data_IF_735414850690
#
_entry.id   IF_735414850690
#
_cell.length_a   1.000
_cell.length_b   1.000
_cell.length_c   1.000
_cell.angle_alpha   90.00
_cell.angle_beta   90.00
_cell.angle_gamma   90.00
#
_symmetry.space_group_name_H-M   'P 1'
#
loop_
_entity.id
_entity.type
_entity.pdbx_description
1 polymer ?
#
# COMPACT_ATOMS: atom_id res chain seq x y z
N UNK A 1 -32.89 -13.98 5.88
CA UNK A 1 -32.51 -13.95 7.06
C UNK A 1 -31.74 -13.21 7.50
N UNK A 2 -32.15 -12.25 8.25
CA UNK A 2 -31.09 -10.76 8.79
C UNK A 2 -30.27 -11.00 9.93
N UNK A 3 -29.14 -11.51 10.21
CA UNK A 3 -28.73 -11.65 11.36
C UNK A 3 -28.35 -10.48 12.13
N UNK A 4 -28.84 -10.42 13.02
CA UNK A 4 -28.77 -9.04 14.29
C UNK A 4 -27.57 -8.85 14.09
N UNK A 5 -26.87 -7.53 13.70
CA UNK A 5 -25.19 -6.94 13.47
C UNK A 5 -24.58 -7.49 14.69
N UNK A 6 -25.20 -7.24 16.34
CA UNK A 6 -24.87 -7.57 17.33
C UNK A 6 -24.39 -9.11 17.51
N UNK A 7 -24.81 -9.93 16.81
CA UNK A 7 -24.78 -11.35 16.72
C UNK A 7 -23.19 -12.10 15.95
N UNK A 8 -23.19 -11.02 15.12
CA UNK A 8 -22.17 -11.40 14.22
C UNK A 8 -20.95 -10.77 14.16
N UNK A 9 -20.64 -9.54 15.29
CA UNK A 9 -19.86 -8.72 15.15
C UNK A 9 -18.80 -10.33 16.40
N UNK A 10 -19.94 -10.17 17.74
CA UNK A 10 -19.37 -11.63 19.06
C UNK A 10 -19.22 -12.20 18.22
N UNK A 11 -19.36 -13.21 16.96
CA UNK A 11 -19.18 -14.19 16.70
C UNK A 11 -17.25 -14.05 15.70
N UNK A 12 -17.40 -12.72 15.19
CA UNK A 12 -15.71 -12.94 14.58
C UNK A 12 -14.22 -12.37 15.99
N UNK A 13 -15.28 -12.04 16.95
CA UNK A 13 -14.23 -11.68 18.21
C UNK A 13 -14.37 -12.95 18.97
N UNK A 14 -15.10 -14.23 18.50
CA UNK A 14 -14.91 -15.23 19.69
C UNK A 14 -13.83 -16.15 19.39
N UNK A 15 -12.70 -16.86 20.00
CA UNK A 15 -12.31 -17.67 20.11
C UNK A 15 -12.28 -18.97 18.94
N UNK A 16 -13.30 -19.01 18.88
CA UNK A 16 -14.42 -20.10 18.08
C UNK A 16 -14.07 -19.55 16.33
N UNK A 17 -13.26 -18.48 16.32
CA UNK A 17 -13.01 -18.08 14.86
C UNK A 17 -11.39 -18.11 14.46
N UNK A 18 -11.53 -19.23 13.58
CA UNK A 18 -10.16 -19.79 13.25
C UNK A 18 -10.23 -19.18 11.47
N UNK A 19 -8.86 -19.17 11.27
CA UNK A 19 -8.90 -19.11 9.89
C UNK A 19 -9.85 -19.31 8.84
N UNK A 20 -10.27 -20.56 8.90
CA UNK A 20 -11.00 -21.58 7.80
C UNK A 20 -12.40 -20.61 7.94
N UNK A 21 -12.96 -20.53 8.82
CA UNK A 21 -14.45 -19.91 9.42
C UNK A 21 -14.16 -18.36 8.91
N UNK A 22 -13.24 -17.46 9.20
CA UNK A 22 -12.62 -16.21 8.63
C UNK A 22 -13.07 -16.19 6.87
N UNK A 23 -12.11 -16.93 6.60
CA UNK A 23 -12.02 -17.31 4.81
C UNK A 23 -13.47 -17.39 4.13
N UNK A 24 -14.08 -18.58 4.97
CA UNK A 24 -15.53 -19.21 4.80
C UNK A 24 -16.55 -17.66 5.00
N UNK A 25 -16.48 -16.73 5.67
CA UNK A 25 -17.46 -15.38 5.79
C UNK A 25 -16.97 -14.73 4.76
N UNK A 26 -15.26 -14.29 4.10
CA UNK A 26 -14.81 -13.33 3.57
C UNK A 26 -14.84 -13.60 1.92
N UNK A 27 -15.04 -14.81 1.45
CA UNK A 27 -15.75 -15.26 0.33
C UNK A 27 -16.70 -15.12 0.06
N UNK A 28 -17.90 -15.46 1.30
CA UNK A 28 -19.63 -15.53 1.16
C UNK A 28 -20.15 -14.07 1.23
N UNK A 29 -19.29 -13.34 2.15
CA UNK A 29 -20.28 -12.19 2.79
C UNK A 29 -19.72 -10.52 1.49
N UNK A 30 -20.81 -9.97 0.54
CA UNK A 30 -20.23 -8.77 -0.10
C UNK A 30 -20.75 -7.57 0.71
N UNK A 31 -20.91 -7.38 1.92
CA UNK A 31 -21.88 -6.52 2.24
C UNK A 31 -20.38 -5.61 2.30
N UNK A 32 -20.06 -4.09 1.74
CA UNK A 32 -19.00 -3.51 2.15
C UNK A 32 -18.37 -3.27 3.19
N UNK A 33 -19.25 -2.96 5.09
CA UNK A 33 -18.88 -2.67 6.14
C UNK A 33 -18.73 -4.04 6.68
N UNK A 34 -18.52 -5.04 5.95
CA UNK A 34 -18.36 -6.42 6.58
C UNK A 34 -17.39 -6.97 5.84
N UNK A 35 -17.37 -6.72 5.25
CA UNK A 35 -15.84 -6.73 3.94
C UNK A 35 -14.78 -6.24 4.05
N UNK A 36 -14.96 -5.36 4.61
CA UNK A 36 -13.79 -3.61 4.97
C UNK A 36 -13.28 -4.64 6.33
N UNK A 37 -14.45 -4.64 7.54
CA UNK A 37 -13.90 -5.88 8.86
C UNK A 37 -12.92 -6.87 8.33
N UNK A 38 -13.37 -7.74 7.23
CA UNK A 38 -13.11 -8.62 7.28
C UNK A 38 -11.17 -8.95 6.71
N UNK A 39 -10.98 -8.24 5.77
CA UNK A 39 -9.98 -7.72 4.85
C UNK A 39 -8.89 -6.83 5.79
N UNK A 40 -9.91 -6.21 7.35
CA UNK A 40 -8.56 -5.42 8.21
C UNK A 40 -8.03 -6.57 9.26
N UNK A 41 -8.95 -7.81 9.27
CA UNK A 41 -8.69 -8.90 10.03
C UNK A 41 -7.37 -9.69 9.36
N UNK A 42 -7.29 -9.54 8.04
CA UNK A 42 -6.26 -10.51 7.69
C UNK A 42 -5.22 -10.23 7.56
N UNK A 43 -5.03 -9.06 8.52
CA UNK A 43 -3.72 -8.39 8.20
C UNK A 43 -2.71 -8.84 9.67
N UNK A 44 -3.89 -9.48 10.83
CA UNK A 44 -3.23 -10.11 11.92
C UNK A 44 -3.71 -11.59 11.55
N UNK A 45 -4.17 -11.94 10.49
CA UNK A 45 -4.14 -13.46 10.36
C UNK A 45 -1.89 -14.20 10.22
N UNK A 46 -2.00 -15.13 9.93
CA UNK A 46 -0.84 -15.92 9.70
C UNK A 46 -0.09 -15.91 8.20
N UNK A 47 0.81 -15.46 8.00
CA UNK A 47 1.34 -15.47 6.23
C UNK A 47 1.15 -16.48 5.47
N UNK A 48 0.86 -17.52 6.42
CA UNK A 48 0.92 -19.08 5.95
C UNK A 48 -0.37 -19.15 5.32
N UNK A 49 -1.19 -19.19 6.80
CA UNK A 49 -2.46 -19.61 6.16
C UNK A 49 -3.10 -18.29 5.15
N UNK A 50 -2.70 -17.07 5.39
CA UNK A 50 -2.73 -16.07 3.94
C UNK A 50 -2.62 -16.96 2.96
N UNK A 51 -1.15 -17.54 2.46
CA UNK A 51 -0.60 -17.93 1.36
C UNK A 51 -1.65 -19.38 0.96
N UNK A 52 -1.88 -19.86 2.20
CA UNK A 52 -2.92 -21.43 1.83
C UNK A 52 -4.08 -21.15 1.61
N UNK A 53 -4.68 -19.72 1.55
CA UNK A 53 -6.36 -19.33 0.87
C UNK A 53 -6.00 -18.36 -0.46
N UNK A 54 -4.53 -17.87 -0.72
CA UNK A 54 -3.83 -17.15 -1.80
C UNK A 54 -4.75 -17.21 -2.99
N UNK A 55 -5.16 -18.79 -3.69
CA UNK A 55 -5.62 -18.67 -4.95
C UNK A 55 -7.18 -18.34 -4.47
N UNK A 56 -8.28 -18.75 -3.65
CA UNK A 56 -9.57 -18.06 -3.53
C UNK A 56 -9.53 -16.90 -3.04
N UNK A 57 -8.33 -16.15 -2.30
CA UNK A 57 -8.51 -14.49 -1.98
C UNK A 57 -8.03 -13.67 -3.74
N UNK A 58 -7.50 -14.03 -4.72
CA UNK A 58 -7.18 -14.15 -5.63
C UNK A 58 -8.15 -13.63 -6.68
N UNK A 59 -8.90 -14.74 -6.37
CA UNK A 59 -10.29 -14.97 -7.45
C UNK A 59 -11.13 -13.26 -6.73
N UNK A 60 -11.34 -13.78 -5.54
CA UNK A 60 -12.67 -12.69 -4.73
C UNK A 60 -11.88 -11.45 -5.27
N UNK A 61 -10.72 -11.21 -5.58
CA UNK A 61 -10.31 -10.25 -5.25
C UNK A 61 -10.57 -9.19 -6.70
N UNK A 62 -10.52 -9.82 -8.02
CA UNK A 62 -10.63 -9.66 -9.00
C UNK A 62 -12.29 -9.82 -9.16
N UNK A 63 -13.03 -10.55 -8.83
CA UNK A 63 -14.50 -10.83 -8.72
C UNK A 63 -15.20 -9.29 -8.36
N UNK A 64 -14.34 -9.02 -7.28
CA UNK A 64 -14.77 -8.01 -6.41
C UNK A 64 -13.80 -6.55 -6.51
N UNK A 65 -13.12 -6.42 -7.76
CA UNK A 65 -12.80 -5.36 -7.55
C UNK A 65 -12.45 -3.85 -7.34
N UNK A 66 -13.42 -3.80 -7.78
CA UNK A 66 -14.26 -2.29 -7.40
C UNK A 66 -15.17 -2.13 -6.22
N UNK A 67 -15.39 -2.86 -5.27
CA UNK A 67 -16.37 -2.75 -4.49
C UNK A 67 -15.37 -3.66 -3.22
N UNK A 68 -14.55 -3.90 -2.91
CA UNK A 68 -13.59 -4.75 -2.04
C UNK A 68 -12.41 -4.31 -2.23
N UNK A 69 -11.79 -4.06 -0.79
CA UNK A 69 -10.39 -3.69 -0.37
C UNK A 69 -9.32 -4.37 -0.46
N UNK A 70 -10.28 -6.02 -0.82
CA UNK A 70 -9.17 -6.57 -0.67
C UNK A 70 -8.05 -7.14 -1.47
N UNK A 71 -8.26 -6.71 -3.06
CA UNK A 71 -6.86 -6.13 -3.67
C UNK A 71 -6.15 -5.41 -3.43
N UNK A 72 -6.42 -4.22 -2.65
CA UNK A 72 -5.25 -3.84 -1.61
C UNK A 72 -4.60 -4.43 -0.82
N UNK A 73 -4.87 -5.14 -0.17
CA UNK A 73 -4.12 -5.77 1.03
C UNK A 73 -3.09 -7.05 0.13
N UNK A 74 -3.61 -7.47 -0.48
CA UNK A 74 -2.92 -8.43 -1.24
C UNK A 74 -1.66 -7.58 -2.05
N UNK A 75 -1.64 -6.09 -2.60
CA UNK A 75 -0.72 -5.24 -3.46
C UNK A 75 0.24 -4.73 -2.16
N UNK A 76 -0.76 -4.60 -0.86
CA UNK A 76 0.26 -4.36 0.34
C UNK A 76 1.09 -5.50 0.54
N UNK A 77 0.93 -6.40 0.63
CA UNK A 77 1.65 -8.03 0.98
C UNK A 77 2.62 -8.09 -0.25
N UNK A 78 2.35 -7.95 -1.22
CA UNK A 78 3.28 -7.91 -2.54
C UNK A 78 4.33 -7.03 -2.22
N UNK A 79 4.19 -5.73 -1.46
CA UNK A 79 5.26 -5.20 -1.70
C UNK A 79 6.34 -4.94 -0.83
N UNK A 80 5.91 -5.88 0.21
CA UNK A 80 7.16 -6.42 1.17
C UNK A 80 7.79 -7.89 0.83
N UNK A 81 6.58 -8.77 -0.25
CA UNK A 81 7.49 -9.60 0.03
C UNK A 81 7.32 -10.32 -1.74
N UNK A 82 8.41 -10.68 -2.38
CA UNK A 82 8.68 -10.52 -3.92
C UNK A 82 8.28 -12.08 -3.55
N UNK A 83 8.20 -12.75 -3.03
CA UNK A 83 7.78 -14.35 -3.28
C UNK A 83 6.50 -14.44 -3.35
N UNK A 84 5.34 -13.38 -2.47
CA UNK A 84 4.55 -13.27 -2.31
C UNK A 84 3.44 -12.36 -3.55
N UNK A 85 4.53 -11.51 -3.94
CA UNK A 85 4.12 -10.94 -5.12
C UNK A 85 3.84 -11.53 -6.70
N UNK A 86 5.19 -12.31 -6.43
CA UNK A 86 5.43 -13.35 -7.89
C UNK A 86 4.32 -14.50 -7.87
N UNK A 87 4.10 -14.72 -6.47
CA UNK A 87 2.86 -15.83 -6.87
C UNK A 87 1.10 -14.83 -7.21
N UNK A 88 0.82 -13.60 -6.72
CA UNK A 88 -0.09 -12.71 -7.46
C UNK A 88 -0.14 -12.96 -8.79
N UNK A 89 1.29 -12.38 -8.96
CA UNK A 89 1.45 -11.76 -10.62
C UNK A 89 0.78 -13.19 -11.81
N UNK A 90 1.40 -14.25 -11.04
CA UNK A 90 1.19 -15.66 -11.99
C UNK A 90 -0.49 -15.97 -12.20
N UNK A 91 -1.25 -15.13 -10.92
CA UNK A 91 -2.20 -15.86 -10.75
C UNK A 91 -3.18 -15.09 -11.57
N UNK A 92 -2.99 -13.79 -11.50
CA UNK A 92 -3.13 -12.54 -12.39
C UNK A 92 -3.25 -12.65 -13.62
N UNK A 93 -2.00 -13.37 -14.06
CA UNK A 93 -1.70 -13.19 -15.69
C UNK A 93 -2.49 -14.23 -15.96
N UNK A 94 -2.46 -15.53 -15.59
CA UNK A 94 -3.17 -16.68 -15.88
C UNK A 94 -4.61 -16.08 -16.11
N UNK A 95 -5.55 -14.93 -15.81
CA UNK A 95 -6.88 -14.53 -15.78
C UNK A 95 -6.91 -13.63 -16.75
N UNK A 96 -5.35 -13.25 -17.28
CA UNK A 96 -5.58 -12.43 -18.31
C UNK A 96 -5.37 -13.15 -19.79
N UNK A 97 -4.43 -14.40 -19.43
CA UNK A 97 -4.57 -15.24 -20.56
C UNK A 97 -5.94 -15.97 -20.97
N UNK A 98 -6.60 -16.39 -19.87
CA UNK A 98 -7.98 -16.79 -20.56
C UNK A 98 -8.89 -16.08 -20.97
N UNK A 99 -8.78 -14.56 -20.95
CA UNK A 99 -9.49 -13.62 -22.00
C UNK A 99 -11.25 -13.47 -21.65
N UNK A 100 -11.50 -13.82 -20.32
CA UNK A 100 -12.82 -13.76 -19.94
C UNK A 100 -12.93 -12.25 -19.53
N UNK A 101 -14.34 -11.83 -20.25
CA UNK A 101 -14.53 -10.34 -20.54
C UNK A 101 -14.74 -9.42 -19.53
N UNK A 102 -15.17 -10.57 -18.38
CA UNK A 102 -15.66 -9.41 -17.25
C UNK A 102 -14.43 -9.41 -16.11
N UNK A 103 -13.54 -9.80 -16.47
CA UNK A 103 -12.66 -10.25 -15.34
C UNK A 103 -10.80 -9.48 -15.96
N UNK A 104 -10.73 -9.67 -17.58
CA UNK A 104 -10.00 -9.25 -18.54
C UNK A 104 -9.27 -8.23 -17.65
N UNK A 105 -10.09 -6.70 -17.80
CA UNK A 105 -9.84 -5.19 -17.20
C UNK A 105 -9.27 -5.31 -16.21
N UNK A 106 -9.98 -5.93 -14.92
CA UNK A 106 -9.36 -6.06 -13.53
C UNK A 106 -8.28 -6.60 -13.10
N UNK A 107 -7.91 -7.72 -14.20
CA UNK A 107 -6.75 -8.96 -14.29
C UNK A 107 -5.67 -8.09 -14.66
N UNK A 108 -6.32 -7.49 -15.62
CA UNK A 108 -4.84 -6.81 -16.16
C UNK A 108 -4.35 -5.08 -15.19
N UNK A 109 -4.76 -4.74 -14.40
CA UNK A 109 -4.73 -3.46 -13.96
C UNK A 109 -4.37 -4.16 -12.34
N UNK A 110 -4.67 -5.27 -11.98
CA UNK A 110 -3.88 -5.96 -10.95
C UNK A 110 -2.82 -6.09 -11.28
N UNK A 111 -2.04 -6.89 -12.90
CA UNK A 111 -0.59 -7.24 -13.00
C UNK A 111 0.43 -6.24 -13.05
N UNK A 112 -0.43 -4.90 -13.44
CA UNK A 112 0.08 -3.67 -13.54
C UNK A 112 0.38 -3.34 -12.23
N UNK A 113 -0.53 -2.75 -10.88
CA UNK A 113 -0.47 -2.61 -9.91
C UNK A 113 0.73 -3.43 -8.93
N UNK A 114 0.69 -4.70 -9.47
CA UNK A 114 1.89 -5.76 -9.16
C UNK A 114 2.88 -5.21 -9.22
N UNK A 115 3.34 -5.37 -10.70
CA UNK A 115 4.70 -4.87 -11.20
C UNK A 115 4.85 -3.50 -10.25
N UNK A 116 4.29 -2.72 -10.52
CA UNK A 116 4.53 -1.31 -9.43
C UNK A 116 4.97 -1.60 -8.33
N UNK A 117 4.00 -2.15 -7.25
CA UNK A 117 4.67 -2.45 -5.87
C UNK A 117 5.56 -3.61 -5.69
N UNK A 118 5.97 -4.54 -6.70
CA UNK A 118 7.12 -4.86 -6.84
C UNK A 118 8.34 -4.44 -6.73
N UNK A 119 8.77 -3.35 -7.38
CA UNK A 119 9.55 -2.34 -7.84
C UNK A 119 10.09 -2.15 -6.78
N UNK A 120 8.96 -1.46 -5.90
CA UNK A 120 8.97 -1.03 -4.85
C UNK A 120 8.89 -1.46 -3.42
N UNK A 121 9.24 -2.91 -3.50
CA UNK A 121 9.54 -4.02 -2.65
C UNK A 121 10.60 -4.21 -1.68
N UNK A 122 11.63 -3.40 -1.74
CA UNK A 122 12.65 -3.95 -0.97
C UNK A 122 13.48 -2.72 -0.64
N UNK A 123 13.13 -1.56 -0.43
CA UNK A 123 13.75 0.14 -0.34
C UNK A 123 13.60 0.13 1.39
N UNK A 124 12.90 -0.62 1.96
CA UNK A 124 12.57 -0.78 3.94
C UNK A 124 13.55 -1.55 4.74
N UNK A 125 14.32 -2.39 4.19
CA UNK A 125 15.47 -2.29 4.91
C UNK A 125 16.81 -1.63 5.35
N UNK A 126 16.34 -0.93 6.55
CA UNK A 126 17.10 -0.07 7.60
C UNK A 126 16.36 0.89 8.21
N UNK A 127 16.19 0.61 9.51
CA UNK A 127 15.58 1.40 10.84
C UNK A 127 14.44 1.61 10.93
N UNK A 128 13.16 1.13 11.41
CA UNK A 128 12.36 1.33 12.24
C UNK A 128 12.07 0.52 13.26
N UNK A 129 12.92 1.25 14.52
CA UNK A 129 12.82 0.46 15.40
C UNK A 129 11.45 0.85 16.67
N UNK A 130 11.19 -0.58 16.97
CA UNK A 130 10.40 -0.45 18.12
C UNK A 130 9.86 0.93 18.93
N UNK A 131 8.83 1.02 18.45
CA UNK A 131 7.61 1.67 18.82
C UNK A 131 7.02 0.71 20.32
N UNK A 132 7.53 0.91 21.31
CA UNK A 132 7.06 0.58 22.60
C UNK A 132 6.15 1.56 23.25
N UNK A 133 4.94 1.97 22.44
CA UNK A 133 3.99 2.63 23.44
C UNK A 133 4.11 1.97 25.11
N UNK A 134 5.05 3.17 25.44
CA UNK A 134 5.16 3.23 27.25
C UNK A 134 4.07 4.36 27.32
N UNK A 135 3.21 3.86 28.39
CA UNK A 135 2.31 4.46 28.41
C UNK A 135 2.55 5.47 30.01
N UNK A 136 2.27 6.99 30.19
CA UNK A 136 2.78 7.27 31.45
C UNK A 136 2.28 6.99 32.35
N UNK A 137 3.12 6.97 33.49
CA UNK A 137 2.40 6.62 34.87
C UNK A 137 2.30 8.02 35.65
N UNK A 138 1.30 8.16 36.72
CA UNK A 138 0.27 8.94 37.22
C UNK A 138 1.60 9.67 38.73
N UNK A 139 1.88 10.77 38.22
CA UNK A 139 2.46 11.52 39.56
C UNK A 139 1.75 12.85 40.17
N UNK A 140 1.41 12.64 41.33
CA UNK A 140 0.63 13.48 41.91
C UNK A 140 1.77 14.38 42.59
N UNK A 141 1.70 15.89 43.45
CA UNK A 141 2.09 16.68 44.50
C UNK A 141 2.92 17.83 44.30
N UNK A 142 1.82 19.12 43.59
CA UNK A 142 2.45 20.11 45.17
C UNK A 142 3.61 20.82 44.66
N UNK A 143 3.92 22.27 44.39
CA UNK A 143 4.66 22.85 44.84
C UNK A 143 4.54 23.55 45.89
N UNK A 144 5.30 24.20 47.28
CA UNK A 144 5.79 25.62 46.44
C UNK A 144 7.09 26.39 46.80
N UNK A 145 7.77 27.50 46.45
CA UNK A 145 8.25 28.28 46.79
C UNK A 145 9.91 28.95 46.52
N UNK A 146 10.80 29.84 46.43
CA UNK A 146 12.13 29.81 46.99
C UNK A 146 13.01 31.04 45.99
N UNK A 147 13.19 32.41 46.13
CA UNK A 147 14.07 33.26 45.70
C UNK A 147 15.33 32.97 44.86
N UNK A 148 15.44 33.90 43.68
CA UNK A 148 16.65 34.55 43.60
C UNK A 148 18.28 34.76 44.08
N UNK A 149 18.71 34.63 42.75
CA UNK A 149 19.84 35.92 42.53
C UNK A 149 20.92 35.97 41.23
N UNK A 150 20.89 36.78 40.72
CA UNK A 150 21.65 37.42 39.08
C UNK A 150 23.06 36.52 39.53
N UNK A 151 24.05 36.25 38.30
CA UNK A 151 25.05 36.97 37.84
C UNK A 151 25.62 36.76 36.71
N UNK A 152 25.83 37.95 36.36
CA UNK A 152 26.73 37.91 34.90
C UNK A 152 27.61 37.26 34.28
N UNK A 153 27.96 37.39 32.90
CA UNK A 153 28.71 37.94 31.40
C UNK A 153 29.62 36.70 31.39
N UNK A 154 29.77 35.75 30.22
CA UNK A 154 30.75 36.65 29.14
C UNK A 154 30.18 35.93 27.78
N UNK A 155 30.14 36.47 26.71
CA UNK A 155 30.87 37.65 25.39
C UNK A 155 32.03 36.49 25.11
N UNK A 156 31.93 35.96 24.03
CA UNK A 156 32.15 36.23 22.55
C UNK A 156 31.82 35.54 21.72
N UNK A 157 31.32 36.33 20.74
CA UNK A 157 31.75 35.91 18.97
C UNK A 157 32.87 36.73 18.53
N UNK A 158 33.30 36.62 17.60
CA UNK A 158 33.91 37.70 16.64
C UNK A 158 33.26 36.98 15.64
N UNK A 159 32.46 37.78 14.75
CA UNK A 159 32.20 38.19 13.27
C UNK A 159 33.85 38.54 12.72
N UNK A 160 34.39 38.60 11.34
CA UNK A 160 33.41 39.02 10.30
C UNK A 160 34.48 38.70 9.09
N UNK A 161 33.79 39.26 8.10
CA UNK A 161 34.52 39.92 6.51
C UNK A 161 35.10 38.87 5.38
N UNK A 162 34.87 39.17 4.02
CA UNK A 162 34.39 39.76 3.60
C UNK A 162 34.38 39.08 1.96
N UNK A 163 33.56 40.11 1.34
CA UNK A 163 33.80 39.83 -0.30
C UNK A 163 34.18 38.77 -1.16
N UNK A 164 33.53 39.07 -2.42
CA UNK A 164 32.63 39.50 -3.59
C UNK A 164 32.75 39.05 -5.01
N UNK A 165 31.87 38.83 -5.78
CA UNK A 165 31.62 39.13 -7.25
C UNK A 165 32.44 37.77 -7.97
N UNK A 166 31.26 37.35 -8.86
CA UNK A 166 31.85 38.06 -10.68
C UNK A 166 31.62 36.68 -10.94
N UNK A 167 30.58 36.90 -12.13
CA UNK A 167 30.51 36.72 -13.71
C UNK A 167 29.59 35.25 -13.68
N UNK A 168 28.03 35.51 -14.93
CA UNK A 168 28.13 35.94 -16.03
C UNK A 168 28.74 34.46 -17.09
N UNK A 169 27.52 34.31 -18.02
CA UNK A 169 26.55 34.42 -18.64
C UNK A 169 26.34 33.25 -19.58
N UNK A 170 25.28 33.06 -20.15
CA UNK A 170 24.83 32.41 -21.24
C UNK A 170 25.18 31.22 -22.14
N UNK A 171 25.17 30.12 -22.83
CA UNK A 171 23.40 30.48 -23.92
C UNK A 171 23.54 29.15 -24.76
N UNK A 172 22.65 28.49 -24.99
CA UNK A 172 21.50 27.86 -26.39
C UNK A 172 22.17 27.46 -26.85
N UNK A 173 21.67 26.41 -27.77
CA UNK A 173 21.59 25.61 -29.18
C UNK A 173 21.55 23.88 -29.06
N UNK A 174 21.58 23.57 -29.83
CA UNK A 174 20.34 24.00 -31.09
C UNK A 174 19.82 22.15 -31.33
N UNK A 175 18.63 21.57 -32.41
CA UNK A 175 18.86 21.63 -33.37
C UNK A 175 18.61 19.60 -32.95
N UNK A 176 17.56 18.40 -33.38
CA UNK A 176 16.90 18.65 -34.87
C UNK A 176 15.91 17.53 -35.40
N UNK A 177 15.24 17.86 -36.23
CA UNK A 177 14.02 17.26 -36.69
C UNK A 177 14.18 15.85 -36.85
N UNK A 178 13.15 14.97 -36.49
CA UNK A 178 13.36 14.18 -37.58
C UNK A 178 11.77 13.26 -37.98
N UNK A 179 10.76 13.76 -39.03
CA UNK A 179 9.82 13.57 -39.68
C UNK A 179 10.00 12.20 -40.37
N UNK A 180 9.08 11.37 -40.23
CA UNK A 180 8.79 10.38 -40.86
C UNK A 180 7.34 10.25 -41.48
N UNK A 181 6.58 11.00 -42.38
CA UNK A 181 5.81 10.58 -43.42
C UNK A 181 5.62 9.36 -43.88
N UNK A 182 4.64 8.65 -44.11
CA UNK A 182 4.76 7.46 -44.81
C UNK A 182 3.23 6.98 -45.43
N UNK A 183 2.43 7.75 -46.11
CA UNK A 183 1.20 7.40 -46.97
C UNK A 183 0.78 6.86 -47.58
N UNK A 184 -0.47 5.77 -47.50
CA UNK A 184 -1.17 5.55 -48.73
C UNK A 184 -0.38 4.27 -49.19
N UNK A 185 -1.56 3.18 -49.05
CA UNK A 185 -2.29 2.56 -50.58
C UNK A 185 -3.31 1.97 -50.20
N UNK A 186 -4.69 2.50 -51.02
CA UNK A 186 -5.97 1.72 -51.21
C UNK A 186 -5.62 0.68 -51.72
N UNK A 187 -6.57 -0.59 -51.73
CA UNK A 187 -7.43 -1.15 -52.43
C UNK A 187 -8.02 -2.72 -52.35
N UNK A 188 -9.21 -2.21 -52.62
CA UNK A 188 -10.12 -4.18 -52.76
C UNK A 188 -10.21 -5.23 -52.50
N UNK A 189 -11.34 -5.83 -52.08
CA UNK A 189 -11.64 -7.14 -52.59
C UNK A 189 -12.99 -7.97 -51.16
N UNK A 190 -13.49 -8.15 -52.01
CA UNK A 190 -15.05 -8.92 -51.59
C UNK A 190 -15.80 -8.93 -50.28
N UNK A 191 -17.15 -8.20 -50.54
CA UNK A 191 -18.36 -8.83 -50.56
C UNK A 191 -19.32 -7.80 -50.63
#
# INVERSE_FOLDING_TARGET
MGMKSGSLLRLFQSEYFDAHLHMTYLLRMEQSGVQDYLVNELYKMEDDDVDFYLPQLCQVALLRYNTSSLHRFLLDKASRSMHFALRIHWMMQSFVEDRLPELSESALAMVNACETAVVNSAAQDGTAGSRRSSAPEAEAEQQPVGHSNSFRRNSSCPELRTADAGGASASNADGGDALCEGSVTDEEGMA
#
